data_IF_278644165188
#
_entry.id   IF_278644165188
#
_cell.length_a   1.000
_cell.length_b   1.000
_cell.length_c   1.000
_cell.angle_alpha   90.00
_cell.angle_beta   90.00
_cell.angle_gamma   90.00
#
_symmetry.space_group_name_H-M   'P 1'
#
loop_
_entity.id
_entity.type
_entity.pdbx_description
1 polymer ?
#
# COMPACT_ATOMS: atom_id res chain seq x y z
N UNK A 1 -11.04 43.12 14.73
CA UNK A 1 -9.53 41.88 14.31
C UNK A 1 -9.56 40.78 14.88
N UNK A 2 -9.81 39.82 14.54
CA UNK A 2 -9.42 38.64 15.13
C UNK A 2 -8.87 38.25 14.88
N UNK A 3 -7.69 37.87 16.23
CA UNK A 3 -6.71 36.96 16.33
C UNK A 3 -7.14 35.50 16.62
N UNK A 4 -7.02 34.53 15.66
CA UNK A 4 -6.79 33.13 15.79
C UNK A 4 -5.73 32.83 16.53
N UNK A 5 -5.34 31.84 17.56
CA UNK A 5 -4.70 30.97 18.24
C UNK A 5 -4.47 30.14 17.31
N UNK A 6 -2.98 29.84 16.39
CA UNK A 6 -2.65 29.05 16.20
C UNK A 6 -1.71 28.28 17.27
N UNK A 7 -2.80 26.91 17.76
CA UNK A 7 -2.62 26.20 18.85
C UNK A 7 -1.53 25.26 18.24
N UNK A 8 0.01 25.53 18.56
CA UNK A 8 1.14 24.21 17.90
C UNK A 8 1.06 23.13 18.64
N UNK A 9 -0.05 22.61 18.05
CA UNK A 9 -0.29 20.91 18.16
C UNK A 9 1.25 20.16 17.46
N UNK A 10 1.84 19.11 18.24
CA UNK A 10 2.90 18.36 18.45
C UNK A 10 2.29 17.50 16.80
N UNK A 11 3.52 17.49 15.38
CA UNK A 11 3.27 16.59 14.77
C UNK A 11 3.69 15.54 15.08
N UNK A 12 2.51 14.71 14.99
CA UNK A 12 2.29 12.80 15.00
C UNK A 12 2.96 12.47 13.35
N UNK A 13 3.86 11.60 13.59
CA UNK A 13 4.24 10.69 12.03
C UNK A 13 2.84 10.06 11.95
N UNK A 14 2.19 9.85 10.90
CA UNK A 14 1.54 9.14 10.51
C UNK A 14 1.74 7.61 10.08
N UNK A 15 0.21 6.65 10.90
CA UNK A 15 0.60 5.24 11.34
C UNK A 15 0.36 4.62 9.63
N UNK A 16 1.20 3.85 9.50
CA UNK A 16 1.22 3.24 7.97
C UNK A 16 1.40 1.17 8.07
N UNK A 17 0.04 1.11 7.36
CA UNK A 17 -0.27 -0.87 7.20
C UNK A 17 1.43 -1.51 7.00
N UNK A 18 1.79 -2.57 7.60
CA UNK A 18 3.01 -3.54 7.50
C UNK A 18 2.13 -4.39 6.53
N UNK A 19 2.81 -4.34 4.70
CA UNK A 19 2.33 -5.41 3.79
C UNK A 19 2.77 -6.73 4.58
N UNK A 20 3.11 -7.30 5.43
CA UNK A 20 3.31 -8.63 5.51
C UNK A 20 2.74 -9.18 7.22
N UNK A 21 2.10 -8.64 8.23
CA UNK A 21 1.38 -8.41 9.01
C UNK A 21 0.25 -7.50 9.16
N UNK A 22 0.34 -6.77 9.09
CA UNK A 22 -1.10 -5.69 8.74
C UNK A 22 -1.36 -4.66 9.59
N UNK A 23 -0.17 -4.79 10.47
CA UNK A 23 -0.18 -3.87 11.76
C UNK A 23 -0.19 -2.78 11.43
N UNK A 24 -0.77 -1.47 11.76
CA UNK A 24 -0.10 -0.21 11.74
C UNK A 24 0.95 -0.05 12.86
N UNK A 25 1.87 0.80 11.52
CA UNK A 25 3.14 1.54 12.65
C UNK A 25 3.44 2.56 11.90
N UNK A 26 4.00 3.91 13.21
CA UNK A 26 4.59 4.84 12.82
C UNK A 26 5.97 4.89 12.34
N UNK A 27 6.85 3.25 12.14
CA UNK A 27 8.44 3.04 12.13
C UNK A 27 8.04 2.00 11.22
N UNK A 28 7.37 1.91 10.31
CA UNK A 28 7.94 0.71 9.50
C UNK A 28 9.22 -0.18 9.35
N UNK A 29 9.71 1.02 8.80
CA UNK A 29 11.51 0.12 8.55
C UNK A 29 12.00 -0.72 9.40
N UNK A 30 11.63 0.13 10.53
CA UNK A 30 12.08 -0.57 12.06
C UNK A 30 11.41 -1.58 11.98
N UNK A 31 9.66 -1.83 11.99
CA UNK A 31 9.05 -2.78 11.80
C UNK A 31 9.62 -3.81 11.16
N UNK A 32 9.20 -3.84 9.77
CA UNK A 32 9.92 -4.70 8.78
C UNK A 32 11.42 -5.50 9.16
N UNK A 33 12.72 -4.20 9.53
CA UNK A 33 13.66 -5.12 10.09
C UNK A 33 13.47 -5.84 11.02
N UNK A 34 12.23 -5.90 12.16
CA UNK A 34 12.62 -6.62 13.07
C UNK A 34 11.92 -7.93 13.54
N UNK A 35 10.58 -7.81 12.63
CA UNK A 35 9.63 -8.95 12.46
C UNK A 35 9.45 -9.74 11.19
N UNK A 36 10.35 -8.88 9.93
CA UNK A 36 9.75 -9.64 8.70
C UNK A 36 11.45 -9.85 7.84
N UNK A 37 12.86 -10.15 9.06
CA UNK A 37 13.97 -10.06 8.14
C UNK A 37 14.08 -11.34 7.37
N UNK A 38 13.47 -12.15 7.66
CA UNK A 38 13.27 -13.39 6.54
C UNK A 38 12.29 -13.37 5.24
N UNK A 39 11.88 -11.94 5.00
CA UNK A 39 11.10 -11.73 3.89
C UNK A 39 11.64 -11.30 3.15
N UNK A 40 11.42 -12.60 1.65
CA UNK A 40 12.57 -12.31 0.38
C UNK A 40 12.90 -10.82 -0.05
N UNK A 41 11.62 -9.71 0.12
CA UNK A 41 11.84 -8.30 -0.56
C UNK A 41 12.23 -7.33 0.62
N UNK A 42 12.74 -7.97 2.05
CA UNK A 42 12.91 -7.50 3.18
C UNK A 42 14.93 -7.93 3.00
N UNK A 43 14.99 -9.11 2.59
CA UNK A 43 16.39 -10.27 2.08
C UNK A 43 17.08 -9.14 1.04
N UNK A 44 16.24 -8.50 0.02
CA UNK A 44 16.52 -7.89 -1.13
C UNK A 44 17.31 -7.01 -1.01
N UNK A 45 16.39 -5.96 -0.03
CA UNK A 45 16.60 -4.29 0.54
C UNK A 45 17.45 -4.46 1.30
N UNK A 46 18.17 -5.80 2.31
CA UNK A 46 19.20 -5.67 3.00
C UNK A 46 20.13 -5.57 2.39
N UNK A 47 20.40 -6.44 0.89
CA UNK A 47 22.03 -6.49 0.30
C UNK A 47 22.20 -5.41 0.05
N UNK A 48 21.49 -4.43 0.06
CA UNK A 48 22.01 -3.29 -0.76
C UNK A 48 22.64 -2.44 0.48
N UNK A 49 24.14 -2.10 0.88
CA UNK A 49 24.09 -0.84 2.00
C UNK A 49 23.48 0.16 2.51
N UNK A 50 23.57 0.07 3.91
CA UNK A 50 23.31 0.96 5.28
C UNK A 50 23.02 2.27 4.15
N UNK A 51 22.21 3.46 4.46
CA UNK A 51 22.68 4.38 3.67
C UNK A 51 22.62 4.81 2.32
N UNK A 52 22.55 3.75 1.10
CA UNK A 52 22.45 3.89 0.24
C UNK A 52 20.96 4.20 -0.05
N UNK A 53 20.64 5.06 -1.26
CA UNK A 53 19.84 5.25 -2.68
C UNK A 53 19.12 4.00 -2.53
N UNK A 54 19.48 3.15 -3.02
CA UNK A 54 19.46 1.75 -3.19
C UNK A 54 18.31 1.05 -2.18
N UNK A 55 18.78 1.08 -0.85
CA UNK A 55 18.37 0.41 0.09
C UNK A 55 16.92 1.34 0.58
N UNK A 56 16.73 2.54 0.45
CA UNK A 56 15.46 3.50 0.82
C UNK A 56 14.91 3.03 -0.37
N UNK A 57 15.17 3.18 -1.38
CA UNK A 57 14.13 2.77 -2.75
C UNK A 57 13.44 1.30 -2.50
N UNK A 58 14.27 0.35 -1.65
CA UNK A 58 13.39 -0.88 -1.41
C UNK A 58 12.81 -0.67 -0.35
N UNK A 59 12.74 -0.18 0.49
CA UNK A 59 11.79 -0.02 1.76
C UNK A 59 10.83 0.92 1.30
N UNK A 60 10.85 1.92 0.58
CA UNK A 60 10.15 2.88 -0.24
C UNK A 60 9.13 2.11 -1.07
N UNK A 61 9.47 1.42 -1.59
CA UNK A 61 8.47 -0.41 -2.41
C UNK A 61 7.51 -0.47 -1.36
N UNK A 62 8.69 -1.47 -0.54
CA UNK A 62 7.82 -2.05 0.62
C UNK A 62 6.66 -1.31 1.49
N UNK A 63 6.93 -0.25 1.79
CA UNK A 63 6.27 0.45 2.21
C UNK A 63 4.65 1.21 1.05
N UNK A 64 4.94 1.51 -0.18
CA UNK A 64 4.17 1.77 -1.08
C UNK A 64 3.32 0.79 -1.05
N UNK A 65 3.94 -0.47 -0.96
CA UNK A 65 2.91 -2.13 -1.31
C UNK A 65 2.18 -2.24 -0.22
N UNK A 66 2.21 -1.90 1.07
CA UNK A 66 1.57 -1.95 2.04
C UNK A 66 0.42 -1.21 1.85
N UNK A 67 0.87 -0.02 1.88
CA UNK A 67 -0.44 0.91 1.73
C UNK A 67 -1.46 0.86 0.66
N UNK A 68 -0.97 0.39 -0.74
CA UNK A 68 -1.96 0.24 -1.58
C UNK A 68 -2.85 -1.37 -1.42
N UNK A 69 -2.06 -2.19 -0.76
CA UNK A 69 -3.31 -3.29 -0.46
C UNK A 69 -4.14 -3.17 0.66
N UNK A 70 -3.73 -2.24 1.66
CA UNK A 70 -4.48 -1.79 2.72
C UNK A 70 -5.77 -0.71 1.87
N UNK A 71 -5.27 0.23 1.13
CA UNK A 71 -6.47 1.12 0.22
C UNK A 71 -7.42 0.52 -0.55
N UNK A 72 -6.60 -0.90 -1.62
CA UNK A 72 -7.38 -1.90 -2.22
C UNK A 72 -8.55 -2.87 -1.13
N UNK A 73 -8.16 -2.91 0.12
CA UNK A 73 -9.09 -3.68 0.55
C UNK A 73 -10.16 -2.82 1.59
N UNK A 74 -9.94 -1.24 1.17
CA UNK A 74 -10.55 -0.61 2.54
C UNK A 74 -11.30 -0.11 1.00
N UNK A 75 -11.01 0.01 -0.36
CA UNK A 75 -11.88 0.41 -1.30
C UNK A 75 -13.25 -1.00 -1.95
N UNK A 76 -12.46 -2.16 -1.84
CA UNK A 76 -13.64 -3.62 -2.18
C UNK A 76 -14.71 -3.20 -0.94
N UNK A 77 -14.25 -2.80 0.46
CA UNK A 77 -15.09 -2.67 1.30
C UNK A 77 -16.23 -1.64 0.70
N UNK A 78 -15.72 -0.35 0.30
CA UNK A 78 -16.71 0.55 -0.38
C UNK A 78 -17.53 0.10 -1.32
N UNK A 79 -17.02 -0.62 -2.40
CA UNK A 79 -17.47 -0.93 -3.86
C UNK A 79 -16.68 -0.44 -4.69
N UNK A 80 -15.91 -0.14 -4.67
CA UNK A 80 -14.65 0.94 -5.13
C UNK A 80 -13.59 0.18 -6.10
N UNK A 81 -13.32 0.31 -7.10
CA UNK A 81 -11.89 -0.19 -8.03
C UNK A 81 -11.03 0.81 -7.57
N UNK A 82 -9.75 0.37 -7.09
CA UNK A 82 -8.57 0.76 -7.13
C UNK A 82 -7.47 0.39 -8.47
N UNK A 83 -7.54 1.34 -9.39
CA UNK A 83 -6.60 1.65 -10.55
C UNK A 83 -5.39 1.94 -10.50
N UNK A 84 -4.17 1.56 -10.53
CA UNK A 84 -2.70 2.00 -10.44
C UNK A 84 -2.81 3.20 -10.45
N UNK A 85 -3.77 4.17 -11.29
CA UNK A 85 -3.86 5.33 -11.97
C UNK A 85 -4.47 5.76 -11.30
N UNK A 86 -5.82 5.85 -10.15
CA UNK A 86 -6.10 6.50 -9.60
C UNK A 86 -7.70 5.78 -8.81
N UNK A 87 -8.53 6.43 -8.22
CA UNK A 87 -9.86 5.90 -7.67
C UNK A 87 -10.66 5.33 -8.99
N UNK A 88 -11.64 4.74 -9.45
CA UNK A 88 -13.11 4.84 -9.90
C UNK A 88 -14.06 4.03 -9.31
N UNK A 89 -14.95 4.82 -8.97
CA UNK A 89 -16.31 4.14 -8.16
C UNK A 89 -16.89 2.96 -9.05
N UNK A 90 -17.07 2.09 -8.46
CA UNK A 90 -18.24 0.91 -8.82
C UNK A 90 -19.57 1.30 -9.19
N UNK A 91 -20.20 2.43 -10.44
CA UNK A 91 -21.44 2.23 -10.14
C UNK A 91 -22.10 0.83 -10.74
N UNK A 92 -22.13 -0.10 -9.78
CA UNK A 92 -23.27 -1.42 -10.38
C UNK A 92 -24.60 -0.91 -9.77
N UNK A 93 -25.19 -0.47 -10.87
CA UNK A 93 -26.84 -0.57 -10.40
C UNK A 93 -27.07 -1.80 -10.59
N UNK A 94 -27.24 -2.40 -9.11
CA UNK A 94 -27.51 -3.91 -9.24
C UNK A 94 -29.11 -3.97 -9.90
N UNK A 95 -28.90 -4.67 -10.99
CA UNK A 95 -30.32 -5.16 -11.56
C UNK A 95 -29.73 -6.69 -11.45
N UNK A 96 -30.51 -7.55 -10.80
CA UNK A 96 -30.23 -8.93 -10.24
C UNK A 96 -30.78 -9.56 -11.47
N UNK A 97 -29.63 -10.23 -11.87
CA UNK A 97 -30.09 -11.68 -12.50
C UNK A 97 -28.85 -12.63 -12.95
N UNK A 98 -27.99 -13.95 -12.36
CA UNK A 98 -27.63 -14.84 -12.87
C UNK A 98 -26.88 -14.18 -14.43
N UNK A 99 -25.40 -14.43 -14.15
CA UNK A 99 -25.06 -15.00 -15.41
C UNK A 99 -23.18 -15.20 -15.09
N UNK A 100 -23.03 -16.22 -14.81
CA UNK A 100 -21.16 -16.81 -14.94
C UNK A 100 -20.38 -16.16 -15.79
N UNK A 101 -20.03 -15.20 -15.93
CA UNK A 101 -18.97 -14.89 -16.71
C UNK A 101 -17.79 -13.60 -16.29
N UNK A 102 -16.43 -15.04 -16.55
CA UNK A 102 -15.05 -14.48 -16.62
C UNK A 102 -14.82 -13.42 -15.91
N UNK A 103 -13.98 -13.47 -14.49
CA UNK A 103 -13.00 -12.44 -14.66
C UNK A 103 -12.01 -12.42 -15.23
N UNK A 104 -11.62 -11.61 -16.36
CA UNK A 104 -10.56 -11.21 -17.17
C UNK A 104 -9.88 -10.49 -16.72
N UNK A 105 -9.10 -11.13 -15.31
CA UNK A 105 -8.08 -10.29 -15.44
C UNK A 105 -6.70 -10.40 -16.29
N UNK A 106 -6.23 -9.38 -17.51
CA UNK A 106 -5.72 -9.41 -18.49
C UNK A 106 -4.31 -9.53 -17.81
N UNK A 107 -3.65 -10.99 -17.92
CA UNK A 107 -2.06 -11.70 -17.96
C UNK A 107 -1.78 -11.15 -18.86
N UNK A 108 -1.50 -10.12 -19.54
CA UNK A 108 0.18 -10.54 -20.69
C UNK A 108 1.06 -10.22 -20.00
N UNK A 109 1.74 -11.43 -19.36
CA UNK A 109 3.16 -11.64 -19.17
C UNK A 109 3.21 -12.87 -20.33
N UNK A 110 3.72 -12.62 -21.78
CA UNK A 110 4.45 -12.99 -22.52
C UNK A 110 5.62 -12.36 -23.06
N UNK A 111 6.66 -13.18 -22.85
CA UNK A 111 8.04 -13.15 -23.75
C UNK A 111 8.40 -11.50 -24.68
N UNK A 112 9.54 -11.02 -23.82
CA UNK A 112 10.36 -10.56 -24.80
C UNK A 112 11.57 -10.66 -23.59
N UNK A 113 12.70 -11.77 -23.59
CA UNK A 113 13.80 -12.07 -24.05
C UNK A 113 15.13 -10.61 -24.80
#
# INVERSE_FOLDING_TARGET
MFHYRITETKYEKPKRPCPFCKTEQSQLRRHVLTKHQDEAQVQEALFYHEGSTERDNAFDKIRKDGMYRFNKEKALDRNQIMCRRGIVTLMFSVQNATASLEIACFTEIESYA
#
